data_IF_170100159312
#
_entry.id   IF_170100159312
#
_cell.length_a   1.000
_cell.length_b   1.000
_cell.length_c   1.000
_cell.angle_alpha   90.00
_cell.angle_beta   90.00
_cell.angle_gamma   90.00
#
_symmetry.space_group_name_H-M   'P 1'
#
loop_
_entity.id
_entity.type
_entity.pdbx_description
1 polymer ?
#
# COMPACT_ATOMS: atom_id res chain seq x y z
N UNK A 1 -18.48 0.75 2.88
CA UNK A 1 -17.17 1.07 3.44
C UNK A 1 -16.59 2.00 3.03
N UNK A 2 -16.24 3.65 3.98
CA UNK A 2 -15.72 4.45 3.66
C UNK A 2 -14.11 4.28 3.62
N UNK A 3 -13.61 4.91 2.38
CA UNK A 3 -12.28 4.55 1.58
C UNK A 3 -11.29 5.74 2.47
N UNK A 4 -10.55 5.41 3.59
CA UNK A 4 -9.83 6.67 3.91
C UNK A 4 -9.22 7.71 3.53
N UNK A 5 -9.70 8.57 3.01
CA UNK A 5 -9.27 9.92 2.35
C UNK A 5 -7.15 9.69 2.75
N UNK A 6 -7.13 9.67 3.62
CA UNK A 6 -5.04 9.21 3.85
C UNK A 6 -4.67 8.48 3.32
N UNK A 7 -5.43 7.40 3.19
CA UNK A 7 -4.70 6.15 2.09
C UNK A 7 -4.43 6.31 0.89
N UNK A 8 -5.32 6.97 0.02
CA UNK A 8 -5.52 7.74 -1.28
C UNK A 8 -4.11 8.26 -1.28
N UNK A 9 -3.72 9.10 -0.43
CA UNK A 9 -2.45 9.85 -0.61
C UNK A 9 -0.83 9.54 -0.43
N UNK A 10 -1.49 8.29 0.47
CA UNK A 10 -0.22 7.29 1.14
C UNK A 10 0.11 6.34 -0.28
N UNK A 11 -1.46 5.36 -1.44
CA UNK A 11 -1.09 5.14 -2.32
C UNK A 11 -0.86 6.11 -3.72
N UNK A 12 -0.90 7.03 -3.56
CA UNK A 12 -0.31 7.97 -4.92
C UNK A 12 0.75 8.34 -4.40
N UNK A 13 1.51 8.63 -3.26
CA UNK A 13 2.45 9.09 -2.80
C UNK A 13 3.78 7.88 -3.12
N UNK A 14 3.30 6.80 -2.87
CA UNK A 14 3.93 5.33 -2.81
C UNK A 14 3.86 5.15 -4.75
N UNK A 15 3.08 5.35 -5.14
CA UNK A 15 3.18 4.76 -6.85
C UNK A 15 3.88 5.57 -7.70
N UNK A 16 4.14 7.65 -7.11
CA UNK A 16 4.85 8.19 -8.02
C UNK A 16 6.28 8.27 -7.27
N UNK A 17 6.02 7.77 -6.24
CA UNK A 17 7.74 7.15 -6.02
C UNK A 17 8.39 6.21 -7.14
N UNK A 18 8.18 5.48 -7.00
CA UNK A 18 8.41 4.37 -7.84
C UNK A 18 8.26 4.22 -9.67
N UNK A 19 7.06 4.51 -9.97
CA UNK A 19 6.84 4.72 -11.01
C UNK A 19 7.26 6.16 -11.96
N UNK A 20 7.21 7.24 -11.35
CA UNK A 20 7.45 8.42 -11.46
C UNK A 20 6.08 9.06 -12.24
N UNK A 21 5.07 8.15 -12.20
CA UNK A 21 4.00 8.82 -13.16
C UNK A 21 3.38 9.79 -12.27
N UNK A 22 2.54 11.34 -12.78
CA UNK A 22 2.41 12.41 -12.25
C UNK A 22 0.76 12.06 -11.45
N UNK A 23 0.47 13.37 -10.71
CA UNK A 23 -0.31 12.98 -9.44
C UNK A 23 -2.01 12.51 -10.27
N UNK A 24 -2.14 13.48 -11.26
CA UNK A 24 -3.48 13.34 -11.98
C UNK A 24 -3.78 11.92 -13.04
N UNK A 25 -2.56 11.40 -13.13
CA UNK A 25 -2.86 9.89 -14.07
C UNK A 25 -2.95 8.94 -12.86
N UNK A 26 -2.29 9.14 -11.37
CA UNK A 26 -2.42 8.19 -10.91
C UNK A 26 -4.25 8.14 -9.96
N UNK A 27 -4.34 9.18 -9.89
CA UNK A 27 -5.59 10.02 -9.09
C UNK A 27 -7.33 9.18 -10.19
N UNK A 28 -6.67 9.29 -11.35
CA UNK A 28 -7.62 9.08 -12.55
C UNK A 28 -7.80 7.38 -12.63
N UNK A 29 -6.88 6.62 -11.52
CA UNK A 29 -6.66 5.18 -11.81
C UNK A 29 -8.01 4.97 -10.78
N UNK A 30 -8.49 3.83 -11.38
CA UNK A 30 -9.76 2.55 -10.21
C UNK A 30 -8.70 2.37 -9.13
N UNK A 31 -9.35 2.65 -8.30
CA UNK A 31 -9.11 2.40 -6.82
C UNK A 31 -8.54 1.02 -6.82
N UNK A 32 -9.05 0.03 -7.37
CA UNK A 32 -8.78 -1.20 -7.55
C UNK A 32 -7.51 -1.58 -7.76
N UNK A 33 -7.30 -0.62 -9.43
CA UNK A 33 -6.13 -0.33 -10.09
C UNK A 33 -4.82 0.11 -9.25
N UNK A 34 -5.15 0.63 -8.32
CA UNK A 34 -3.85 1.75 -7.59
C UNK A 34 -3.74 0.31 -6.78
N UNK A 35 -4.49 0.05 -5.99
CA UNK A 35 -4.16 -0.82 -4.94
C UNK A 35 -3.22 -2.08 -5.88
N UNK A 36 -4.02 -2.68 -7.06
CA UNK A 36 -3.22 -4.31 -7.31
C UNK A 36 -1.36 -3.47 -7.82
N UNK A 37 -1.42 -2.15 -8.35
CA UNK A 37 0.18 -1.76 -8.48
C UNK A 37 0.70 -1.89 -7.51
N UNK A 38 -0.15 -1.41 -6.23
CA UNK A 38 0.64 -1.19 -4.98
C UNK A 38 1.22 -2.81 -4.34
N UNK A 39 0.27 -3.76 -4.46
CA UNK A 39 0.34 -4.92 -4.52
C UNK A 39 1.93 -5.64 -5.35
N UNK A 40 1.67 -5.10 -6.10
CA UNK A 40 2.93 -5.73 -7.21
C UNK A 40 4.01 -5.19 -6.70
N UNK A 41 4.65 -4.02 -7.15
CA UNK A 41 5.43 -2.87 -6.39
C UNK A 41 5.80 -3.95 -5.09
N UNK A 42 5.27 -3.86 -3.72
CA UNK A 42 5.84 -4.84 -2.79
C UNK A 42 6.11 -6.23 -3.10
N UNK A 43 5.95 -6.78 -3.66
CA UNK A 43 6.00 -8.31 -4.17
C UNK A 43 7.10 -8.60 -4.92
N UNK A 44 7.72 -7.44 -5.87
CA UNK A 44 8.94 -7.33 -6.47
C UNK A 44 10.09 -7.03 -5.62
N UNK A 45 9.40 -5.70 -4.35
CA UNK A 45 10.32 -5.55 -3.77
C UNK A 45 10.32 -6.36 -2.58
N UNK A 46 9.56 -7.09 -2.38
CA UNK A 46 9.45 -8.67 -1.44
C UNK A 46 10.99 -9.41 -1.87
N UNK A 47 10.27 -9.93 -3.43
CA UNK A 47 11.53 -10.93 -3.92
C UNK A 47 13.05 -10.20 -3.91
N UNK A 48 12.99 -9.09 -4.32
CA UNK A 48 14.44 -8.21 -4.58
C UNK A 48 15.04 -8.21 -2.81
N UNK A 49 14.23 -7.89 -1.82
CA UNK A 49 14.79 -7.22 -0.55
C UNK A 49 13.91 -8.34 0.45
N UNK A 50 14.24 -9.93 0.27
CA UNK A 50 14.70 -11.01 0.43
C UNK A 50 16.29 -10.77 1.02
N UNK A 51 16.90 -10.15 0.58
CA UNK A 51 18.15 -9.22 0.49
C UNK A 51 18.50 -8.09 1.32
N UNK A 52 17.18 -7.55 1.79
CA UNK A 52 17.07 -6.41 2.76
C UNK A 52 16.42 -5.04 2.25
N UNK A 53 14.88 -5.10 3.16
CA UNK A 53 14.38 -3.81 3.33
C UNK A 53 12.73 -4.32 2.85
N UNK A 54 12.13 -4.09 4.54
CA UNK A 54 10.28 -4.10 3.93
C UNK A 54 9.61 -3.02 3.90
N UNK A 55 8.44 -2.97 3.12
CA UNK A 55 7.47 -2.33 2.41
C UNK A 55 6.98 -1.49 3.62
N UNK A 56 5.82 -0.41 3.63
CA UNK A 56 5.13 0.44 4.46
C UNK A 56 4.30 -0.48 4.60
N UNK A 57 3.45 -0.70 3.36
CA UNK A 57 2.26 -1.45 3.23
C UNK A 57 2.15 -2.83 4.42
N UNK A 58 3.40 -3.50 4.12
CA UNK A 58 3.62 -5.18 4.44
C UNK A 58 3.50 -4.46 6.87
N UNK A 59 3.83 -3.25 6.82
CA UNK A 59 3.76 -3.36 8.30
C UNK A 59 2.38 -2.67 8.74
N UNK A 60 1.81 -2.06 7.78
CA UNK A 60 0.21 -1.69 8.09
C UNK A 60 -0.46 -3.17 8.49
N UNK A 61 -0.53 -4.18 7.49
CA UNK A 61 -0.90 -5.74 7.59
C UNK A 61 -0.83 -6.60 8.73
N UNK A 62 0.14 -6.13 9.46
CA UNK A 62 1.00 -6.87 10.90
C UNK A 62 0.00 -6.01 11.97
N UNK A 63 -1.01 -4.57 11.79
CA UNK A 63 -0.99 -4.07 12.67
C UNK A 63 -2.93 -4.42 13.03
N UNK A 64 -3.45 -4.80 11.92
CA UNK A 64 -4.91 -5.11 12.04
C UNK A 64 -5.32 -6.83 12.35
N UNK A 65 -4.42 -7.40 13.03
CA UNK A 65 -4.72 -8.99 13.34
C UNK A 65 -4.59 -9.16 14.98
N UNK A 66 -4.42 -8.37 15.59
CA UNK A 66 -5.14 -8.30 17.17
C UNK A 66 -6.47 -7.54 17.70
N UNK A 67 -7.20 -8.15 17.18
CA UNK A 67 -8.62 -7.89 17.48
C UNK A 67 -10.00 -9.01 18.33
N UNK A 68 -9.09 -9.75 18.67
CA UNK A 68 -10.32 -10.66 19.55
C UNK A 68 -9.65 -11.01 20.63
N UNK A 69 -9.31 -10.44 22.02
CA UNK A 69 -8.86 -10.77 22.90
C UNK A 69 -10.07 -9.93 24.16
N UNK A 70 -11.47 -10.88 24.24
CA UNK A 70 -11.94 -10.49 25.34
C UNK A 70 -11.76 -10.20 26.47
N UNK A 71 -11.64 -9.23 27.49
CA UNK A 71 -11.60 -9.50 28.94
C UNK A 71 -12.26 -8.67 29.75
N UNK A 72 -13.38 -9.44 31.13
CA UNK A 72 -13.17 -8.80 31.48
C UNK A 72 -12.50 -8.19 32.90
#
# INVERSE_FOLDING_TARGET
>A
MRYPSDLIYEEVAFLAYYFHWDYETILNMEHRERQRWCEEISRINRELNSNETKSILDIRKEGQSHGTGTHW
#
